data_IF_602503966497
#
_entry.id   IF_602503966497
#
_cell.length_a   1.000
_cell.length_b   1.000
_cell.length_c   1.000
_cell.angle_alpha   90.00
_cell.angle_beta   90.00
_cell.angle_gamma   90.00
#
_symmetry.space_group_name_H-M   'P 1'
#
loop_
_entity.id
_entity.type
_entity.pdbx_description
1 polymer ?
#
# COMPACT_ATOMS: atom_id res chain seq x y z
N UNK A 1 -9.03 -30.80 2.16
CA UNK A 1 -7.42 -31.02 2.60
C UNK A 1 -6.82 -32.72 2.39
N UNK A 2 -5.90 -32.75 1.42
CA UNK A 2 -5.51 -34.50 1.66
C UNK A 2 -4.00 -34.31 2.37
N UNK A 3 -4.20 -34.92 3.15
CA UNK A 3 -2.81 -35.15 4.37
C UNK A 3 -1.65 -36.08 3.20
N UNK A 4 -0.43 -35.60 2.80
CA UNK A 4 0.27 -36.73 2.13
C UNK A 4 1.60 -36.72 2.78
N UNK A 5 1.18 -36.61 4.33
CA UNK A 5 2.19 -37.40 5.43
C UNK A 5 3.33 -38.05 4.94
N UNK A 6 2.91 -39.04 4.45
CA UNK A 6 4.16 -40.14 3.24
C UNK A 6 5.15 -39.53 2.39
N UNK A 7 4.54 -38.74 1.35
CA UNK A 7 5.83 -37.93 0.63
C UNK A 7 5.93 -36.63 1.46
N UNK A 8 5.43 -36.27 2.36
CA UNK A 8 6.13 -35.59 2.80
C UNK A 8 7.31 -36.03 3.99
N UNK A 9 7.17 -37.08 4.15
CA UNK A 9 8.34 -37.64 5.20
C UNK A 9 9.84 -38.44 4.33
N UNK A 10 9.03 -38.76 3.12
CA UNK A 10 9.93 -38.98 1.85
C UNK A 10 10.83 -37.75 1.39
N UNK A 11 10.33 -36.69 1.15
CA UNK A 11 10.69 -35.58 0.98
C UNK A 11 11.58 -35.45 2.12
N UNK A 12 11.50 -34.86 3.13
CA UNK A 12 12.67 -34.20 4.02
C UNK A 12 13.90 -35.27 4.12
N UNK A 13 13.43 -36.72 3.90
CA UNK A 13 14.23 -37.37 4.15
C UNK A 13 15.70 -37.54 2.88
N UNK A 14 14.70 -37.24 2.23
CA UNK A 14 15.69 -37.33 0.88
C UNK A 14 16.85 -35.96 1.08
N UNK A 15 15.73 -35.15 1.36
CA UNK A 15 16.27 -33.51 2.02
C UNK A 15 17.73 -33.77 2.42
N UNK A 16 17.41 -34.26 3.74
CA UNK A 16 18.45 -34.57 4.35
C UNK A 16 19.56 -35.79 4.18
N UNK A 17 19.59 -36.52 2.63
CA UNK A 17 20.44 -37.27 1.99
C UNK A 17 20.20 -39.09 3.09
N UNK A 18 19.19 -38.86 4.03
CA UNK A 18 19.05 -40.15 4.72
C UNK A 18 18.24 -41.00 4.00
N UNK A 19 18.86 -42.42 5.14
CA UNK A 19 18.47 -43.65 4.02
C UNK A 19 16.85 -44.11 5.18
N UNK A 20 16.09 -44.85 4.50
CA UNK A 20 14.74 -45.08 5.58
C UNK A 20 15.05 -45.89 6.75
N UNK A 21 16.28 -46.86 6.50
CA UNK A 21 16.84 -47.34 7.64
C UNK A 21 17.11 -46.22 8.61
N UNK A 22 17.46 -45.31 8.12
CA UNK A 22 18.14 -44.10 9.29
C UNK A 22 16.99 -43.63 10.24
N UNK A 23 15.76 -43.17 9.37
CA UNK A 23 14.62 -43.35 9.91
C UNK A 23 13.96 -44.16 10.79
N UNK A 24 14.41 -45.09 10.33
CA UNK A 24 13.70 -46.08 11.05
C UNK A 24 14.23 -46.65 12.45
N UNK A 25 15.40 -46.43 12.45
CA UNK A 25 16.51 -47.06 13.30
C UNK A 25 16.33 -46.05 14.71
N UNK A 26 16.30 -44.37 13.90
CA UNK A 26 16.12 -43.27 15.07
C UNK A 26 14.64 -43.41 15.68
N UNK A 27 13.55 -44.06 14.66
CA UNK A 27 11.99 -43.78 15.28
C UNK A 27 11.93 -45.20 15.64
N UNK A 28 12.61 -46.09 16.02
CA UNK A 28 12.92 -47.65 17.02
C UNK A 28 11.74 -48.69 15.56
N UNK A 29 11.53 -48.06 14.83
CA UNK A 29 9.91 -48.88 13.79
C UNK A 29 11.45 -49.70 12.90
N UNK A 30 10.42 -50.41 11.65
CA UNK A 30 11.22 -51.32 11.27
C UNK A 30 11.69 -50.59 9.64
N UNK A 31 12.33 -50.78 8.71
CA UNK A 31 12.37 -50.43 7.36
C UNK A 31 11.29 -50.20 6.19
N UNK A 32 10.95 -51.24 6.82
CA UNK A 32 9.32 -51.93 6.37
C UNK A 32 8.37 -50.82 6.24
N UNK A 33 8.01 -50.21 8.11
CA UNK A 33 7.07 -50.05 8.36
C UNK A 33 7.13 -48.11 7.45
N UNK A 34 9.00 -47.62 7.43
CA UNK A 34 8.84 -46.45 6.58
C UNK A 34 8.71 -46.32 5.41
N UNK A 35 8.92 -47.64 4.65
CA UNK A 35 8.48 -47.53 3.20
C UNK A 35 6.99 -47.62 3.34
N UNK A 36 6.84 -48.51 3.88
CA UNK A 36 4.82 -48.45 3.83
C UNK A 36 4.30 -46.71 4.25
N UNK A 37 4.93 -46.41 4.74
CA UNK A 37 4.56 -44.84 4.99
C UNK A 37 4.98 -43.70 3.93
N UNK A 38 5.85 -44.13 3.09
CA UNK A 38 6.48 -42.90 2.36
C UNK A 38 5.66 -43.51 1.04
N UNK A 39 5.58 -44.54 0.47
CA UNK A 39 4.49 -44.94 -0.37
C UNK A 39 2.81 -45.03 -0.36
N UNK A 40 2.63 -44.38 0.65
CA UNK A 40 1.23 -44.36 1.72
C UNK A 40 0.39 -44.93 1.71
N UNK A 41 0.78 -46.30 2.08
CA UNK A 41 0.18 -47.58 1.96
C UNK A 41 -0.02 -47.70 4.11
N UNK A 42 -0.03 -46.50 4.84
CA UNK A 42 -0.56 -46.30 5.68
C UNK A 42 0.32 -45.27 6.58
N UNK A 43 -0.34 -44.29 7.79
CA UNK A 43 0.43 -43.69 8.49
C UNK A 43 1.03 -44.10 9.71
N UNK A 44 2.05 -43.34 10.10
CA UNK A 44 2.48 -43.59 11.26
C UNK A 44 1.63 -43.41 12.75
N UNK A 45 2.18 -44.00 13.48
CA UNK A 45 1.00 -43.86 14.75
C UNK A 45 1.02 -42.56 14.97
N UNK A 46 -0.34 -41.85 15.93
CA UNK A 46 -0.28 -40.73 16.39
C UNK A 46 0.61 -39.92 17.41
N UNK A 47 1.02 -41.18 18.42
CA UNK A 47 2.08 -41.18 19.11
C UNK A 47 3.88 -40.96 18.29
N UNK A 48 3.82 -41.29 17.06
CA UNK A 48 5.22 -40.88 16.63
C UNK A 48 5.51 -39.29 15.67
N UNK A 49 4.43 -38.83 15.57
CA UNK A 49 4.21 -37.60 15.17
C UNK A 49 5.37 -36.63 15.03
N UNK A 50 5.41 -36.80 16.65
CA UNK A 50 6.22 -35.47 17.57
C UNK A 50 7.66 -35.81 17.34
N UNK A 51 8.11 -37.15 17.21
CA UNK A 51 9.10 -37.89 16.85
C UNK A 51 9.79 -37.39 15.49
N UNK A 52 9.18 -37.92 14.93
CA UNK A 52 9.34 -37.45 12.81
C UNK A 52 9.38 -36.32 12.59
N UNK A 53 8.84 -35.23 13.30
CA UNK A 53 9.35 -33.51 13.23
C UNK A 53 10.11 -33.63 13.87
N UNK A 54 10.51 -33.98 15.01
CA UNK A 54 11.80 -33.97 15.78
C UNK A 54 12.88 -33.89 15.08
N UNK A 55 12.59 -35.26 14.35
CA UNK A 55 14.00 -35.95 13.68
C UNK A 55 14.31 -35.42 12.69
N UNK A 56 13.39 -34.58 12.05
CA UNK A 56 13.56 -33.80 10.74
C UNK A 56 13.61 -31.93 11.34
N UNK A 57 13.53 -31.44 12.42
CA UNK A 57 14.18 -30.41 13.30
C UNK A 57 12.94 -29.44 12.45
N UNK A 58 11.35 -29.87 12.31
CA UNK A 58 10.51 -29.21 11.79
C UNK A 58 9.47 -29.12 12.67
N UNK A 59 8.27 -28.49 12.84
CA UNK A 59 6.95 -28.38 13.05
C UNK A 59 6.31 -29.45 12.90
N UNK A 60 5.41 -29.61 13.63
CA UNK A 60 4.07 -31.12 13.75
C UNK A 60 3.31 -29.99 12.48
N UNK A 61 3.20 -28.85 12.32
CA UNK A 61 1.76 -28.38 11.56
C UNK A 61 2.93 -28.50 9.86
N UNK A 62 4.20 -27.97 9.74
CA UNK A 62 5.22 -28.38 8.47
C UNK A 62 5.18 -29.67 7.99
N UNK A 63 5.15 -30.81 9.16
CA UNK A 63 5.15 -31.68 8.47
C UNK A 63 3.80 -32.50 8.05
N UNK A 64 2.48 -31.77 8.34
CA UNK A 64 1.26 -32.42 7.95
C UNK A 64 0.93 -31.18 6.58
N UNK A 65 1.93 -30.57 6.50
CA UNK A 65 1.48 -29.47 5.39
C UNK A 65 0.60 -27.99 5.52
N UNK A 66 0.35 -28.20 6.46
CA UNK A 66 -1.23 -27.38 7.22
C UNK A 66 -0.31 -26.11 7.24
N UNK A 67 1.09 -25.78 7.02
CA UNK A 67 0.94 -24.13 6.82
C UNK A 67 0.72 -23.69 5.27
N UNK A 68 1.72 -24.68 4.97
CA UNK A 68 1.66 -24.10 3.49
C UNK A 68 0.14 -24.08 2.51
N UNK A 69 -0.65 -24.82 3.24
CA UNK A 69 -2.17 -25.05 2.13
C UNK A 69 -2.89 -23.47 2.98
N UNK A 70 -2.68 -23.50 4.53
CA UNK A 70 -3.46 -22.23 5.46
C UNK A 70 -2.78 -20.58 4.58
N UNK A 71 -1.56 -20.77 4.55
CA UNK A 71 -0.40 -19.96 3.63
C UNK A 71 -1.22 -19.48 2.30
N UNK A 72 -1.43 -20.52 1.50
CA UNK A 72 -2.00 -20.09 -0.19
C UNK A 72 -3.45 -19.97 0.05
N UNK A 73 -4.56 -20.26 1.06
CA UNK A 73 -5.35 -19.62 1.09
C UNK A 73 -5.73 -18.22 1.53
N UNK A 74 -5.04 -18.16 2.30
CA UNK A 74 -4.53 -16.62 3.23
C UNK A 74 -4.47 -15.76 2.05
N UNK A 75 -3.40 -15.98 0.99
CA UNK A 75 -2.75 -15.44 0.25
C UNK A 75 -3.66 -15.11 -0.95
N UNK A 76 -4.65 -16.48 -1.34
CA UNK A 76 -5.68 -15.92 -2.45
C UNK A 76 -7.28 -15.00 -1.77
N UNK A 77 -7.19 -15.25 -0.47
CA UNK A 77 -8.27 -13.85 -0.20
C UNK A 77 -7.29 -12.45 -0.12
N UNK A 78 -6.27 -12.51 0.24
CA UNK A 78 -5.73 -11.23 0.22
C UNK A 78 -5.08 -10.85 -1.21
N UNK A 79 -4.78 -11.79 -2.45
CA UNK A 79 -4.88 -11.06 -3.46
C UNK A 79 -5.90 -10.52 -3.98
N UNK A 80 -6.74 -11.40 -4.27
CA UNK A 80 -8.52 -11.29 -4.48
C UNK A 80 -8.66 -9.54 -4.02
N UNK A 81 -8.94 -9.33 -2.79
CA UNK A 81 -9.11 -8.14 -2.10
C UNK A 81 -8.12 -7.02 -2.49
N UNK A 82 -7.43 -7.02 -2.61
CA UNK A 82 -6.15 -6.09 -3.29
C UNK A 82 -6.18 -5.68 -4.66
N UNK A 83 -6.83 -6.58 -5.46
CA UNK A 83 -6.95 -6.19 -6.52
C UNK A 83 -8.44 -5.31 -6.56
N UNK A 84 -9.63 -5.96 -5.57
CA UNK A 84 -10.69 -5.58 -5.67
C UNK A 84 -10.79 -3.74 -4.77
N UNK A 85 -10.29 -3.66 -3.98
CA UNK A 85 -9.23 -2.60 -3.07
C UNK A 85 -9.21 -1.10 -4.00
N UNK A 86 -8.18 -1.87 -5.02
CA UNK A 86 -7.69 -0.84 -6.44
C UNK A 86 -8.31 -0.59 -7.67
N UNK A 87 -9.38 -1.70 -7.72
CA UNK A 87 -10.17 -1.48 -8.97
C UNK A 87 -11.39 -0.85 -8.85
N UNK A 88 -11.97 -1.33 -7.68
CA UNK A 88 -13.76 -1.10 -7.59
C UNK A 88 -13.91 -0.52 -6.61
N UNK A 89 -14.74 1.03 -6.65
CA UNK A 89 -15.23 2.11 -6.19
C UNK A 89 -16.66 1.44 -5.03
N UNK A 90 -16.97 0.78 -5.26
CA UNK A 90 -17.85 -0.43 -4.19
C UNK A 90 -17.44 -1.24 -3.77
N UNK A 91 -17.25 -1.26 -2.34
CA UNK A 91 -16.83 -2.42 -1.58
C UNK A 91 -17.57 -3.72 -0.95
N UNK A 92 -18.67 -3.38 -1.19
CA UNK A 92 -19.53 -4.62 -0.49
C UNK A 92 -18.97 -5.99 -1.00
N UNK A 93 -18.47 -6.18 -2.28
CA UNK A 93 -18.39 -7.71 -2.30
C UNK A 93 -16.65 -8.18 -2.12
N UNK A 94 -16.21 -6.77 -1.65
CA UNK A 94 -14.61 -7.06 -1.33
C UNK A 94 -14.77 -7.23 0.35
N UNK A 95 -15.57 -6.80 1.07
CA UNK A 95 -15.82 -6.66 2.46
C UNK A 95 -16.60 -7.80 3.15
N UNK A 96 -17.62 -8.25 2.12
CA UNK A 96 -17.95 -9.71 2.08
C UNK A 96 -16.71 -11.31 1.82
N UNK A 97 -15.89 -10.79 0.81
CA UNK A 97 -15.10 -11.74 0.52
C UNK A 97 -14.30 -11.33 2.14
N UNK A 98 -13.20 -10.77 2.41
CA UNK A 98 -12.96 -10.72 3.65
C UNK A 98 -13.32 -10.93 4.75
N UNK A 99 -14.73 -11.06 5.52
CA UNK A 99 -15.35 -11.61 6.41
C UNK A 99 -15.72 -12.92 6.11
N UNK A 100 -15.79 -13.47 5.10
CA UNK A 100 -15.63 -15.12 4.73
C UNK A 100 -13.97 -15.54 5.05
N UNK A 101 -13.06 -14.82 4.84
CA UNK A 101 -11.84 -15.19 5.04
C UNK A 101 -11.47 -15.37 6.43
N UNK A 102 -11.67 -14.32 7.44
CA UNK A 102 -11.97 -13.83 8.72
C UNK A 102 -12.52 -15.12 9.55
N UNK A 103 -14.02 -15.58 9.00
CA UNK A 103 -14.64 -16.85 9.25
C UNK A 103 -13.78 -17.97 9.56
N UNK A 104 -12.99 -17.98 8.50
CA UNK A 104 -12.11 -18.69 8.26
C UNK A 104 -10.86 -19.26 9.20
N UNK A 105 -9.98 -18.03 9.03
CA UNK A 105 -8.60 -17.82 9.90
C UNK A 105 -9.09 -16.26 10.68
N UNK A 106 -9.52 -16.33 11.62
CA UNK A 106 -10.03 -15.12 12.93
C UNK A 106 -8.55 -14.33 13.55
N UNK A 107 -7.86 -15.22 13.43
CA UNK A 107 -6.65 -14.45 14.23
C UNK A 107 -5.31 -14.12 12.88
N UNK A 108 -6.00 -13.94 11.82
CA UNK A 108 -5.18 -13.09 10.70
C UNK A 108 -5.27 -11.77 10.39
N UNK A 109 -4.17 -10.91 11.07
CA UNK A 109 -3.58 -9.69 10.85
C UNK A 109 -3.96 -9.50 9.33
N UNK A 110 -3.45 -9.82 8.52
CA UNK A 110 -3.67 -9.37 7.17
C UNK A 110 -4.60 -9.01 6.73
N UNK A 111 -5.61 -10.13 7.05
CA UNK A 111 -7.49 -10.17 6.21
C UNK A 111 -7.70 -8.96 7.12
N UNK A 112 -7.43 -8.48 8.45
CA UNK A 112 -8.12 -7.76 9.32
C UNK A 112 -7.73 -6.37 8.84
N UNK A 113 -6.63 -6.17 8.02
CA UNK A 113 -5.96 -4.57 7.53
C UNK A 113 -7.13 -4.49 6.60
N UNK A 114 -6.59 -5.67 5.61
CA UNK A 114 -7.82 -5.17 4.39
C UNK A 114 -8.84 -5.22 4.50
N UNK A 115 -9.51 -5.91 5.95
CA UNK A 115 -10.88 -5.51 6.12
C UNK A 115 -11.23 -4.19 6.31
N UNK A 116 -10.67 -3.57 7.17
CA UNK A 116 -10.26 -2.07 7.77
C UNK A 116 -10.21 -1.50 6.70
N UNK A 117 -9.27 -1.53 5.40
CA UNK A 117 -9.01 -0.40 4.33
C UNK A 117 -10.39 -0.62 3.78
N UNK A 118 -10.92 -1.73 3.64
CA UNK A 118 -12.09 -1.78 2.24
C UNK A 118 -13.27 -1.04 2.93
N UNK A 119 -14.05 -1.32 4.29
CA UNK A 119 -14.68 -0.37 5.46
C UNK A 119 -14.04 0.81 5.52
N UNK A 120 -13.06 1.47 5.12
CA UNK A 120 -12.54 2.92 5.56
C UNK A 120 -12.88 3.46 3.90
N UNK A 121 -12.85 2.75 2.97
CA UNK A 121 -12.96 2.83 1.35
C UNK A 121 -15.01 3.30 0.99
N UNK A 122 -15.20 2.14 1.84
CA UNK A 122 -16.58 1.91 2.10
C UNK A 122 -17.50 2.89 2.72
N UNK A 123 -16.81 3.60 3.87
CA UNK A 123 -17.09 4.62 4.40
C UNK A 123 -17.33 6.43 3.95
N UNK A 124 -16.23 6.36 2.94
CA UNK A 124 -16.00 7.82 1.76
C UNK A 124 -17.77 7.84 1.25
N UNK A 125 -17.84 6.49 0.76
CA UNK A 125 -18.86 6.47 -0.38
C UNK A 125 -20.15 6.98 0.70
N UNK A 126 -20.37 6.63 1.64
CA UNK A 126 -21.20 6.94 3.14
C UNK A 126 -21.25 8.47 3.45
N UNK A 127 -19.81 9.06 3.41
CA UNK A 127 -19.49 10.14 3.96
C UNK A 127 -20.59 11.61 4.16
N UNK A 128 -20.91 12.05 5.22
CA UNK A 128 -22.09 12.44 6.03
C UNK A 128 -23.27 12.20 6.42
N UNK A 129 -23.38 10.61 6.04
CA UNK A 129 -24.49 9.80 6.90
C UNK A 129 -23.91 9.67 8.30
N UNK A 130 -25.01 9.37 9.15
CA UNK A 130 -24.64 9.10 10.81
C UNK A 130 -25.67 8.88 11.37
N UNK A 131 -25.42 7.51 12.06
CA UNK A 131 -24.15 6.54 12.49
C UNK A 131 -23.54 6.78 10.73
N UNK A 132 -22.07 6.64 10.56
CA UNK A 132 -21.38 5.99 9.55
C UNK A 132 -20.61 4.51 10.36
N UNK A 133 -21.45 3.78 10.00
CA UNK A 133 -20.73 2.13 10.58
C UNK A 133 -19.44 1.27 9.96
N UNK A 134 -19.79 1.89 8.74
CA UNK A 134 -18.44 1.29 7.96
C UNK A 134 -17.22 2.22 8.57
N UNK A 135 -17.09 3.58 9.28
CA UNK A 135 -16.03 4.03 9.85
C UNK A 135 -15.87 3.84 10.93
N UNK A 136 -16.94 3.97 11.86
CA UNK A 136 -16.99 2.85 12.96
C UNK A 136 -16.19 1.39 13.20
N UNK A 137 -16.75 0.49 12.56
CA UNK A 137 -15.94 -0.68 12.55
C UNK A 137 -14.75 -1.09 11.74
N UNK A 138 -14.58 0.13 11.07
CA UNK A 138 -12.49 0.34 10.10
C UNK A 138 -11.98 0.84 11.47
N UNK A 139 -12.43 2.15 12.50
CA UNK A 139 -11.58 2.51 13.13
C UNK A 139 -11.35 1.61 14.65
N UNK A 140 -12.37 0.43 14.90
CA UNK A 140 -12.19 -0.47 15.96
C UNK A 140 -11.61 -1.26 15.54
N UNK A 141 -11.20 -2.05 13.97
CA UNK A 141 -9.98 -2.78 13.53
C UNK A 141 -9.12 -2.13 13.38
N UNK A 142 -8.56 -0.95 12.90
CA UNK A 142 -7.62 -0.16 13.05
C UNK A 142 -6.70 -0.36 14.69
N UNK A 143 -7.40 0.06 15.49
CA UNK A 143 -7.46 0.45 16.85
C UNK A 143 -6.58 -0.97 17.23
N UNK A 144 -7.40 -1.88 17.05
CA UNK A 144 -6.81 -3.46 17.39
C UNK A 144 -5.46 -3.80 17.07
N UNK A 145 -4.97 -3.30 15.55
CA UNK A 145 -4.11 -3.50 14.67
C UNK A 145 -2.72 -2.67 15.29
N UNK A 146 -3.17 -1.78 15.97
CA UNK A 146 -2.04 -0.75 16.18
C UNK A 146 -0.53 -0.96 16.19
N UNK A 147 -0.61 -2.35 17.16
CA UNK A 147 0.40 -2.78 18.22
C UNK A 147 0.78 -3.96 16.87
N UNK A 148 0.71 -4.17 15.85
CA UNK A 148 0.76 -5.03 15.25
C UNK A 148 1.51 -4.56 14.24
N UNK A 149 0.67 -3.56 13.28
CA UNK A 149 0.83 -2.72 12.25
C UNK A 149 0.91 -1.08 12.71
N UNK A 150 1.79 -0.57 13.64
CA UNK A 150 1.73 1.19 13.70
C UNK A 150 1.11 2.02 12.49
N UNK A 151 1.31 1.63 11.43
CA UNK A 151 0.87 2.73 10.29
C UNK A 151 -0.39 2.64 10.47
N UNK A 152 -1.09 1.68 10.55
CA UNK A 152 -2.63 1.86 11.16
C UNK A 152 -3.01 3.18 11.27
N UNK A 153 -2.10 3.42 11.98
CA UNK A 153 -2.44 5.20 12.94
C UNK A 153 -2.50 6.18 12.45
N UNK A 154 -1.99 6.04 10.94
CA UNK A 154 -2.38 7.14 9.59
C UNK A 154 -4.46 7.19 9.30
N UNK A 155 -4.81 6.30 8.81
CA UNK A 155 -5.94 5.83 8.78
C UNK A 155 -7.64 6.08 9.61
N UNK A 156 -6.86 5.40 10.60
CA UNK A 156 -7.34 5.64 12.25
C UNK A 156 -8.03 7.07 12.31
N UNK A 157 -6.68 8.17 12.30
CA UNK A 157 -6.51 9.23 13.05
C UNK A 157 -7.45 10.06 11.60
N UNK A 158 -7.74 9.55 10.50
CA UNK A 158 -8.63 10.07 9.58
C UNK A 158 -9.84 10.17 9.73
N UNK A 159 -10.18 8.39 9.90
CA UNK A 159 -11.89 8.49 10.02
C UNK A 159 -11.88 9.26 11.30
N UNK A 160 -11.00 9.42 12.89
CA UNK A 160 -12.07 10.09 13.78
C UNK A 160 -11.81 11.43 13.67
N UNK A 161 -10.82 12.24 12.33
CA UNK A 161 -11.18 13.07 12.17
C UNK A 161 -13.04 13.36 11.20
N UNK A 162 -13.08 12.77 10.66
CA UNK A 162 -14.35 12.21 9.67
C UNK A 162 -15.64 12.39 10.82
N UNK A 163 -15.21 11.61 11.51
CA UNK A 163 -16.31 11.12 12.61
C UNK A 163 -16.57 12.47 13.56
N UNK A 164 -15.66 13.79 13.61
CA UNK A 164 -15.88 14.78 14.24
C UNK A 164 -14.74 14.18 15.95
N UNK A 165 -14.22 12.88 16.12
CA UNK A 165 -13.83 12.59 17.50
C UNK A 165 -12.15 12.81 17.48
N UNK A 166 -12.30 14.45 17.32
CA UNK A 166 -11.06 14.86 17.69
C UNK A 166 -10.02 14.94 18.88
N UNK A 167 -10.66 14.88 19.97
CA UNK A 167 -10.19 14.73 21.18
C UNK A 167 -9.41 13.46 20.97
N UNK A 168 -9.82 12.04 20.62
CA UNK A 168 -9.70 10.90 20.36
C UNK A 168 -8.20 10.81 19.44
N UNK A 169 -8.41 11.89 18.53
CA UNK A 169 -7.08 11.61 17.33
C UNK A 169 -6.42 12.50 17.85
N UNK A 170 -6.34 14.28 18.66
CA UNK A 170 -5.46 14.39 18.70
C UNK A 170 -4.59 13.66 20.22
N UNK A 171 -5.40 13.01 21.39
CA UNK A 171 -4.42 11.93 22.03
C UNK A 171 -3.76 11.05 21.61
N UNK A 172 -4.08 9.81 20.56
CA UNK A 172 -2.96 9.21 19.88
C UNK A 172 -2.16 9.57 19.35
N UNK A 173 -2.43 11.01 18.44
CA UNK A 173 -1.16 12.17 17.31
C UNK A 173 -0.15 12.26 18.17
N UNK A 174 -0.57 12.58 19.35
CA UNK A 174 0.09 13.01 20.65
C UNK A 174 1.28 12.39 21.28
N UNK A 175 1.42 10.56 20.61
CA UNK A 175 2.32 9.41 21.02
C UNK A 175 2.90 9.12 20.45
N UNK A 176 2.65 9.60 19.17
CA UNK A 176 4.30 9.61 17.65
C UNK A 176 5.03 10.80 17.91
N UNK A 177 6.91 10.19 17.35
CA UNK A 177 7.25 10.89 17.72
C UNK A 177 7.53 12.00 16.60
N UNK A 178 7.92 13.23 17.13
CA UNK A 178 7.90 14.50 16.18
C UNK A 178 8.95 14.02 15.40
N UNK A 179 8.44 15.11 14.09
CA UNK A 179 9.56 14.60 12.45
C UNK A 179 10.94 14.50 12.69
N UNK A 180 11.42 15.17 13.37
CA UNK A 180 12.76 15.30 13.41
C UNK A 180 13.54 14.08 13.87
N UNK A 181 12.91 13.28 14.78
CA UNK A 181 12.86 12.26 15.63
C UNK A 181 12.62 10.45 14.83
N UNK A 182 12.31 10.65 13.67
CA UNK A 182 12.12 9.68 12.61
C UNK A 182 13.24 8.97 12.55
N UNK A 183 13.41 7.80 12.52
CA UNK A 183 14.17 7.05 12.58
C UNK A 183 15.08 6.99 11.27
N UNK A 184 14.50 7.53 9.91
CA UNK A 184 15.50 8.20 9.02
C UNK A 184 16.15 9.10 8.60
N UNK A 185 15.44 10.35 9.49
CA UNK A 185 16.47 11.41 10.16
C UNK A 185 17.63 11.33 11.23
N UNK A 186 16.60 10.14 12.23
CA UNK A 186 17.92 10.03 13.40
C UNK A 186 19.37 8.75 12.60
N UNK A 187 19.02 7.91 11.78
CA UNK A 187 20.13 7.51 11.30
C UNK A 187 20.68 8.14 10.40
N UNK A 188 20.52 8.75 9.51
CA UNK A 188 20.72 9.54 8.46
C UNK A 188 21.72 10.68 9.32
N UNK A 189 21.98 10.87 10.53
CA UNK A 189 23.14 11.84 11.11
C UNK A 189 23.49 10.61 11.88
N UNK A 190 23.52 9.81 12.36
CA UNK A 190 24.30 9.26 13.44
C UNK A 190 25.39 8.02 12.29
N UNK A 191 24.90 7.36 11.41
CA UNK A 191 25.85 6.82 10.77
C UNK A 191 26.30 7.01 9.43
N UNK A 192 27.31 8.09 9.60
CA UNK A 192 28.38 9.00 8.97
C UNK A 192 27.79 8.69 7.32
N UNK A 193 29.22 9.05 6.74
CA UNK A 193 28.46 8.72 4.86
C UNK A 193 28.29 8.29 4.11
N UNK A 194 28.90 6.54 4.54
CA UNK A 194 28.47 5.93 3.45
C UNK A 194 26.99 5.33 4.32
N UNK A 195 27.37 4.99 5.34
CA UNK A 195 26.64 3.78 5.85
C UNK A 195 24.64 4.61 5.76
N UNK A 196 24.83 5.72 6.45
CA UNK A 196 23.56 7.09 6.52
C UNK A 196 22.92 7.59 5.19
N UNK A 197 24.18 7.20 4.14
CA UNK A 197 23.06 7.82 3.05
C UNK A 197 21.78 7.36 2.06
N UNK A 198 21.67 6.43 2.09
CA UNK A 198 20.35 6.08 2.13
C UNK A 198 19.16 6.33 3.03
N UNK A 199 19.66 6.33 4.16
CA UNK A 199 18.71 6.76 5.26
C UNK A 199 18.50 8.39 5.30
N UNK A 200 19.85 9.49 4.95
CA UNK A 200 18.91 10.61 4.32
C UNK A 200 18.64 11.14 3.22
N UNK A 201 18.54 10.29 2.03
CA UNK A 201 17.80 10.29 0.79
C UNK A 201 16.38 9.80 1.30
N UNK A 202 16.30 9.11 1.90
CA UNK A 202 14.79 8.80 2.51
C UNK A 202 14.35 9.67 3.09
N UNK A 203 15.24 10.52 3.84
CA UNK A 203 14.73 11.14 5.06
C UNK A 203 13.93 12.57 3.88
N UNK A 204 15.14 12.93 3.41
CA UNK A 204 14.62 14.02 2.02
C UNK A 204 13.16 13.76 1.48
N UNK A 205 13.20 12.81 0.99
CA UNK A 205 11.61 12.11 0.21
C UNK A 205 10.86 12.24 1.28
N UNK A 206 10.56 11.69 2.20
CA UNK A 206 9.19 11.51 3.16
C UNK A 206 9.03 12.97 3.57
N UNK A 207 10.30 14.16 3.96
CA UNK A 207 10.17 15.26 4.52
C UNK A 207 9.35 15.83 3.39
N UNK A 208 9.95 15.83 2.05
CA UNK A 208 9.16 16.30 1.47
C UNK A 208 7.80 16.43 0.90
N UNK A 209 7.79 14.73 0.97
CA UNK A 209 6.16 14.42 0.59
C UNK A 209 5.22 15.19 2.12
N UNK A 210 5.48 14.79 3.37
CA UNK A 210 5.17 15.72 4.27
C UNK A 210 4.97 17.33 4.39
N UNK A 211 6.13 17.90 3.46
CA UNK A 211 5.69 19.60 3.14
C UNK A 211 5.09 19.84 2.00
N UNK A 212 5.06 18.98 1.16
CA UNK A 212 3.83 18.83 0.65
C UNK A 212 2.43 18.83 0.98
N UNK A 213 1.85 17.93 1.62
CA UNK A 213 0.90 17.70 2.20
C UNK A 213 0.45 18.82 3.35
N UNK A 214 1.62 19.51 4.12
CA UNK A 214 0.99 20.30 4.71
C UNK A 214 0.61 21.95 4.39
N UNK A 215 1.37 21.92 3.27
CA UNK A 215 1.52 23.54 2.34
C UNK A 215 0.01 23.04 1.58
N UNK A 216 -0.62 22.15 1.29
CA UNK A 216 -1.51 22.16 0.73
C UNK A 216 -3.09 21.56 1.76
N UNK A 217 -2.53 21.43 2.90
CA UNK A 217 -3.83 21.56 3.79
C UNK A 217 -3.96 23.04 4.88
N UNK A 218 -2.41 23.51 5.06
CA UNK A 218 -2.80 24.95 5.24
C UNK A 218 -3.46 25.85 4.41
N UNK A 219 -3.06 25.37 3.15
CA UNK A 219 -3.97 26.68 2.07
C UNK A 219 -5.63 25.78 2.12
N UNK A 220 -5.53 24.79 1.93
CA UNK A 220 -6.99 24.51 1.77
C UNK A 220 -8.08 24.70 3.45
N UNK A 221 -7.71 24.79 4.74
CA UNK A 221 -8.32 25.25 5.56
C UNK A 221 -8.36 26.85 5.85
N UNK A 222 -7.55 27.61 5.19
CA UNK A 222 -8.10 28.82 4.65
C UNK A 222 -7.98 29.34 3.55
N UNK A 223 -9.57 30.12 3.74
CA UNK A 223 -9.73 30.92 2.77
C UNK A 223 -9.59 31.98 2.32
N UNK A 224 -8.80 32.49 3.02
CA UNK A 224 -7.54 33.75 2.58
C UNK A 224 -5.99 33.34 1.92
N UNK A 225 -6.12 32.45 2.40
CA UNK A 225 -4.50 31.81 1.58
C UNK A 225 -5.24 31.02 0.19
N UNK A 226 -6.24 30.47 -0.04
CA UNK A 226 -6.91 30.31 -0.99
C UNK A 226 -6.92 31.04 -2.33
N UNK A 227 -7.11 32.36 -1.98
CA UNK A 227 -6.56 33.56 -2.95
C UNK A 227 -5.44 34.27 -2.58
N UNK A 228 -4.63 34.04 -2.31
CA UNK A 228 -3.79 34.84 -2.19
C UNK A 228 -2.01 34.13 -3.46
N UNK A 229 -1.88 35.49 -3.71
CA UNK A 229 -0.77 34.80 -4.46
C UNK A 229 0.45 34.56 -3.66
N UNK A 230 0.81 34.93 -2.39
CA UNK A 230 1.71 34.56 -1.89
C UNK A 230 1.48 32.51 -1.84
N UNK A 231 0.34 32.03 -1.80
CA UNK A 231 -0.12 30.40 -2.00
C UNK A 231 0.96 29.98 -3.03
N UNK A 232 0.13 30.77 -4.49
CA UNK A 232 0.56 30.50 -5.18
C UNK A 232 2.51 30.30 -5.84
N UNK A 233 2.98 31.61 -5.18
CA UNK A 233 4.76 31.39 -5.02
C UNK A 233 4.64 30.45 -4.30
N UNK A 234 4.39 29.82 -3.09
CA UNK A 234 4.83 29.05 -1.83
C UNK A 234 4.71 27.19 -2.63
N UNK A 235 3.77 27.30 -3.72
CA UNK A 235 3.04 26.00 -4.30
C UNK A 235 4.31 25.68 -5.61
N UNK A 236 4.34 27.34 -6.26
CA UNK A 236 5.72 26.91 -7.64
C UNK A 236 7.20 26.78 -7.08
N UNK A 237 7.43 27.21 -5.52
CA UNK A 237 8.71 27.33 -4.99
C UNK A 237 8.88 25.81 -4.85
N UNK A 238 7.21 24.96 -4.33
CA UNK A 238 7.64 23.61 -4.17
C UNK A 238 7.87 22.47 -5.32
N UNK A 239 6.56 23.01 -6.47
CA UNK A 239 7.05 22.55 -7.59
C UNK A 239 8.34 22.33 -7.82
N UNK A 240 9.29 23.83 -7.98
CA UNK A 240 10.44 23.50 -8.55
C UNK A 240 11.27 22.55 -7.95
N UNK A 241 11.29 22.34 -6.07
CA UNK A 241 11.85 21.84 -6.12
C UNK A 241 11.84 20.35 -5.77
N UNK A 242 10.26 20.19 -6.16
CA UNK A 242 10.01 18.63 -6.88
C UNK A 242 11.03 18.10 -8.08
N UNK A 243 10.69 19.29 -9.16
CA UNK A 243 11.81 18.82 -10.23
C UNK A 243 13.42 19.21 -10.10
N UNK A 244 13.91 19.67 -9.21
CA UNK A 244 15.50 19.10 -8.93
C UNK A 244 15.37 18.50 -8.23
N UNK A 245 14.93 17.52 -6.81
CA UNK A 245 15.01 16.80 -6.40
C UNK A 245 14.64 15.54 -7.27
N UNK A 246 13.78 15.32 -7.89
CA UNK A 246 13.28 13.64 -8.80
C UNK A 246 13.60 13.94 -9.91
N UNK A 247 13.48 15.07 -10.60
CA UNK A 247 13.35 15.24 -12.55
C UNK A 247 12.75 15.50 -13.30
N UNK A 248 12.43 15.31 -13.89
CA UNK A 248 11.04 15.54 -15.09
C UNK A 248 11.04 14.03 -15.25
N UNK A 249 11.30 13.14 -15.16
CA UNK A 249 11.24 11.67 -15.92
C UNK A 249 11.58 10.91 -14.88
N UNK A 250 10.70 11.15 -13.17
CA UNK A 250 10.34 10.24 -12.03
C UNK A 250 9.00 9.82 -12.42
N UNK A 251 8.81 8.57 -12.17
CA UNK A 251 7.87 7.58 -12.59
C UNK A 251 6.82 8.28 -11.47
N UNK A 252 7.70 7.44 -10.47
CA UNK A 252 6.76 7.42 -8.99
C UNK A 252 6.23 8.70 -8.39
N UNK A 253 6.90 9.90 -8.82
CA UNK A 253 6.65 11.20 -8.34
C UNK A 253 4.96 11.94 -9.08
N UNK A 254 5.40 11.24 -9.94
CA UNK A 254 4.47 12.19 -11.35
C UNK A 254 2.97 12.01 -10.71
N UNK A 255 2.48 11.34 -9.35
CA UNK A 255 1.32 11.30 -8.41
C UNK A 255 1.44 12.99 -7.30
N UNK A 256 2.72 12.83 -6.78
CA UNK A 256 3.07 14.15 -6.41
C UNK A 256 2.66 15.41 -7.05
N UNK A 257 3.66 15.34 -8.26
CA UNK A 257 3.55 16.74 -9.02
C UNK A 257 2.05 16.77 -9.40
N UNK A 258 1.10 15.89 -9.66
CA UNK A 258 0.26 15.63 -10.17
C UNK A 258 -1.01 16.59 -9.60
N UNK A 259 -0.66 16.32 -7.75
CA UNK A 259 -1.38 16.56 -6.75
C UNK A 259 -0.64 18.74 -6.58
N UNK A 260 0.47 18.73 -6.81
CA UNK A 260 1.28 20.32 -6.95
C UNK A 260 0.58 20.68 -8.10
N UNK A 261 0.33 20.40 -8.89
CA UNK A 261 -0.12 21.36 -10.29
C UNK A 261 -1.50 21.20 -10.21
N UNK A 262 -2.35 20.49 -9.70
CA UNK A 262 -3.98 20.76 -9.06
C UNK A 262 -4.23 21.51 -8.10
N UNK A 263 -3.28 22.00 -7.13
CA UNK A 263 -3.31 22.99 -6.03
C UNK A 263 -3.17 24.06 -7.06
N UNK A 264 -2.05 24.13 -7.69
CA UNK A 264 -2.50 25.49 -8.63
C UNK A 264 -3.52 25.59 -9.65
N UNK A 265 -4.27 24.60 -10.35
CA UNK A 265 -5.32 24.76 -10.70
C UNK A 265 -6.49 25.78 -9.88
N UNK A 266 -6.42 25.21 -8.54
CA UNK A 266 -7.62 25.81 -7.49
C UNK A 266 -6.91 27.12 -7.87
N UNK A 267 -5.37 27.23 -7.01
CA UNK A 267 -5.53 28.74 -6.45
C UNK A 267 -5.76 29.81 -7.56
N UNK A 268 -5.18 29.87 -9.09
CA UNK A 268 -5.34 30.24 -10.16
C UNK A 268 -6.70 30.24 -10.58
N UNK A 269 -7.65 28.98 -10.35
CA UNK A 269 -9.16 29.50 -10.86
C UNK A 269 -9.46 30.25 -9.62
N UNK A 270 -9.01 30.02 -8.30
CA UNK A 270 -9.84 31.44 -7.38
C UNK A 270 -9.36 32.61 -7.34
N UNK A 271 -8.91 33.09 -8.40
CA UNK A 271 -8.15 34.15 -8.98
C UNK A 271 -8.84 34.52 -10.30
N UNK A 272 -9.87 33.73 -10.71
CA UNK A 272 -10.21 33.70 -11.99
C UNK A 272 -9.40 33.80 -13.25
N UNK A 273 -7.92 33.37 -13.08
CA UNK A 273 -6.58 32.94 -14.25
C UNK A 273 -7.12 32.17 -14.77
N UNK A 274 -8.06 31.62 -15.66
CA UNK A 274 -8.21 30.63 -16.29
C UNK A 274 -7.12 30.05 -16.99
N UNK A 275 -6.50 31.03 -17.83
CA UNK A 275 -5.32 30.68 -18.64
C UNK A 275 -4.14 30.03 -17.72
N UNK A 276 -3.88 30.46 -17.03
CA UNK A 276 -2.67 29.46 -16.28
C UNK A 276 -3.58 28.60 -15.78
N UNK A 277 -4.64 28.75 -14.78
CA UNK A 277 -5.41 27.51 -14.78
C UNK A 277 -5.38 25.81 -15.72
N UNK A 278 -5.84 26.21 -16.77
CA UNK A 278 -5.55 25.61 -17.68
C UNK A 278 -4.22 24.96 -18.24
N UNK A 279 -3.46 25.35 -18.12
CA UNK A 279 -1.96 25.37 -18.39
C UNK A 279 -1.53 24.18 -17.24
N UNK A 280 -2.23 24.53 -15.93
CA UNK A 280 -1.42 23.57 -15.10
C UNK A 280 -2.43 22.18 -15.10
N UNK A 281 -3.79 22.46 -15.60
CA UNK A 281 -4.51 21.10 -15.67
C UNK A 281 -4.24 20.43 -16.35
N UNK A 282 -3.92 20.56 -17.61
CA UNK A 282 -3.09 20.25 -18.58
C UNK A 282 -2.00 19.09 -18.11
N UNK A 283 -0.95 20.13 -17.34
CA UNK A 283 0.35 19.37 -16.84
C UNK A 283 -0.08 18.53 -15.91
N UNK A 284 -0.79 18.85 -14.70
CA UNK A 284 -1.28 17.47 -13.55
C UNK A 284 -2.26 16.54 -14.67
N UNK A 285 -2.74 16.36 -15.81
CA UNK A 285 -3.22 15.53 -16.61
C UNK A 285 -2.51 14.69 -17.63
N UNK A 286 -1.05 15.53 -17.72
CA UNK A 286 -0.33 14.18 -17.81
C UNK A 286 0.46 14.16 -17.07
N UNK A 287 1.04 14.16 -16.46
CA UNK A 287 1.58 13.84 -14.74
C UNK A 287 0.69 12.26 -14.45
N UNK A 288 -0.46 12.59 -14.58
CA UNK A 288 -1.95 11.51 -14.06
C UNK A 288 -1.65 10.38 -14.80
N UNK A 289 -0.92 10.77 -16.42
CA UNK A 289 -1.40 9.77 -17.16
C UNK A 289 -0.31 8.88 -17.51
N UNK A 290 1.26 9.19 -16.82
CA UNK A 290 2.60 8.99 -16.39
C UNK A 290 2.34 7.93 -15.51
N UNK A 291 1.87 8.19 -14.31
CA UNK A 291 1.45 7.79 -12.77
C UNK A 291 0.66 6.39 -13.31
N UNK A 292 -0.50 6.84 -14.15
CA UNK A 292 -1.80 5.73 -14.15
C UNK A 292 -0.90 4.35 -15.02
N UNK A 293 0.27 4.54 -16.03
CA UNK A 293 0.78 4.05 -17.05
C UNK A 293 1.51 3.25 -16.19
N UNK A 294 2.41 3.40 -15.32
CA UNK A 294 3.40 3.56 -14.57
C UNK A 294 2.82 2.30 -13.34
N UNK A 295 1.41 2.47 -12.44
CA UNK A 295 0.86 2.26 -11.61
C UNK A 295 0.21 0.65 -12.10
N UNK A 296 -0.53 0.75 -13.76
CA UNK A 296 -0.75 -0.23 -14.38
C UNK A 296 0.57 -1.51 -14.96
N UNK A 297 1.65 -1.29 -15.02
CA UNK A 297 2.93 -1.80 -15.22
C UNK A 297 3.03 -2.78 -13.67
N UNK A 298 3.38 -1.86 -12.80
CA UNK A 298 3.62 -2.52 -11.44
C UNK A 298 2.19 -3.07 -10.99
N UNK A 299 0.63 -3.27 -11.50
CA UNK A 299 -0.02 -4.25 -11.16
C UNK A 299 -0.14 -5.47 -11.65
N UNK A 300 0.51 -5.55 -13.81
CA UNK A 300 0.25 -6.42 -14.45
C UNK A 300 1.36 -7.35 -14.24
N UNK A 301 2.89 -7.05 -13.59
CA UNK A 301 3.91 -7.19 -13.50
C UNK A 301 4.47 -7.77 -12.25
N UNK A 302 4.57 -9.37 -12.64
CA UNK A 302 5.93 -9.54 -10.87
C UNK A 302 7.07 -8.78 -10.82
N UNK A 303 7.63 -8.79 -9.51
CA UNK A 303 8.97 -7.60 -9.31
C UNK A 303 9.72 -7.80 -10.32
N UNK A 304 9.89 -9.03 -11.07
CA UNK A 304 10.88 -9.06 -11.83
C UNK A 304 10.95 -8.00 -13.63
N UNK A 305 9.52 -7.96 -13.89
CA UNK A 305 9.18 -6.95 -15.06
C UNK A 305 9.01 -5.42 -14.47
N UNK A 306 8.80 -5.27 -13.02
CA UNK A 306 9.05 -3.64 -13.03
C UNK A 306 10.69 -3.31 -12.26
N UNK A 307 11.41 -4.43 -12.38
CA UNK A 307 12.84 -4.57 -12.03
C UNK A 307 13.46 -4.12 -13.68
N UNK A 308 13.12 -4.62 -14.50
CA UNK A 308 13.50 -4.19 -15.61
C UNK A 308 12.96 -2.77 -16.52
N UNK A 309 11.75 -2.38 -16.37
CA UNK A 309 11.84 -1.04 -16.49
C UNK A 309 11.93 0.14 -15.77
N UNK A 310 13.03 -0.18 -14.92
CA UNK A 310 13.99 0.53 -14.07
C UNK A 310 15.17 0.85 -14.69
N UNK A 311 15.36 -0.10 -15.32
CA UNK A 311 16.69 0.18 -15.79
C UNK A 311 16.60 1.37 -17.26
N UNK A 312 15.53 1.07 -17.97
CA UNK A 312 15.16 1.60 -18.79
C UNK A 312 15.05 3.09 -19.00
N UNK A 313 14.43 3.68 -17.77
CA UNK A 313 14.07 5.20 -18.23
C UNK A 313 13.83 6.17 -16.99
N UNK A 314 14.92 6.19 -16.27
CA UNK A 314 15.46 6.90 -15.08
C UNK A 314 16.46 7.79 -15.44
N UNK A 315 16.43 9.20 -16.14
CA UNK A 315 18.00 9.76 -15.71
C UNK A 315 17.68 10.59 -14.50
N UNK A 316 17.10 9.98 -13.11
CA UNK A 316 17.34 10.71 -11.90
C UNK A 316 18.94 10.62 -11.68
N UNK A 317 19.70 11.06 -11.21
CA UNK A 317 21.07 10.91 -10.57
C UNK A 317 20.92 9.27 -10.02
N UNK A 318 21.88 8.61 -9.84
CA UNK A 318 22.31 6.99 -9.75
C UNK A 318 21.76 7.21 -7.87
N UNK A 319 21.79 8.07 -7.70
CA UNK A 319 21.21 7.98 -5.85
C UNK A 319 20.51 7.95 -4.94
N UNK A 320 19.67 8.78 -6.37
CA UNK A 320 17.86 8.78 -5.46
C UNK A 320 17.26 7.56 -6.26
N UNK A 321 17.82 7.18 -7.41
CA UNK A 321 16.86 6.13 -8.34
C UNK A 321 16.69 5.07 -7.73
N UNK A 322 17.75 4.24 -6.45
CA UNK A 322 17.77 2.82 -5.89
C UNK A 322 16.82 3.04 -4.98
N UNK A 323 16.75 4.35 -3.89
CA UNK A 323 16.04 4.38 -2.98
C UNK A 323 14.59 4.94 -3.23
N UNK A 324 14.12 5.83 -4.38
CA UNK A 324 12.92 5.87 -5.00
C UNK A 324 12.24 4.12 -5.12
N UNK A 325 13.16 3.48 -5.65
CA UNK A 325 12.73 2.34 -6.07
C UNK A 325 12.24 1.06 -5.04
N UNK A 326 12.66 1.07 -4.05
CA UNK A 326 13.00 0.64 -2.81
C UNK A 326 11.28 0.59 -1.92
N UNK A 327 11.09 1.99 -1.99
CA UNK A 327 10.82 2.74 -0.99
C UNK A 327 9.25 2.90 -1.62
N UNK A 328 9.34 2.56 -2.74
CA UNK A 328 7.53 2.71 -3.35
C UNK A 328 7.25 1.50 -3.14
N UNK A 329 6.37 1.41 -1.89
CA UNK A 329 5.15 -0.30 -2.00
C UNK A 329 4.28 0.68 -3.17
N UNK A 330 3.70 0.03 -4.36
CA UNK A 330 3.10 -0.24 -5.39
C UNK A 330 1.20 -0.21 -4.44
N UNK A 331 1.47 -0.95 -3.20
CA UNK A 331 0.32 -1.06 -2.40
C UNK A 331 0.49 -0.02 -1.16
N UNK A 332 0.97 0.85 -1.22
CA UNK A 332 0.58 1.98 -0.13
C UNK A 332 0.50 2.87 -0.68
N UNK A 333 0.80 3.35 -2.24
CA UNK A 333 -0.06 4.69 -3.40
C UNK A 333 -1.13 5.24 -2.98
N UNK A 334 -1.87 5.95 -2.55
CA UNK A 334 -3.44 6.00 -2.27
C UNK A 334 -3.47 6.33 -3.68
N UNK A 335 -4.49 5.48 -4.66
CA UNK A 335 -4.76 5.39 -5.66
C UNK A 335 -5.94 6.29 -5.93
N UNK A 336 -5.83 7.79 -4.89
CA UNK A 336 -7.18 8.76 -5.30
C UNK A 336 -6.83 9.29 -6.97
N UNK A 337 -5.89 9.37 -7.62
CA UNK A 337 -5.58 9.48 -8.92
C UNK A 337 -5.89 9.12 -9.97
N UNK A 338 -6.77 8.30 -9.69
CA UNK A 338 -6.66 7.18 -10.36
C UNK A 338 -8.35 6.95 -11.04
N UNK A 339 -8.55 7.87 -10.96
CA UNK A 339 -10.80 7.64 -10.99
C UNK A 339 -11.16 9.33 -12.06
N UNK A 340 -11.78 9.13 -13.08
CA UNK A 340 -12.47 9.96 -13.84
C UNK A 340 -12.99 11.27 -12.60
N UNK A 341 -13.29 11.03 -11.54
CA UNK A 341 -13.57 12.24 -10.70
C UNK A 341 -12.87 12.63 -10.34
N UNK A 342 -11.31 12.65 -10.22
CA UNK A 342 -10.03 13.68 -10.12
C UNK A 342 -10.31 14.80 -11.26
N UNK A 343 -10.40 14.41 -12.49
CA UNK A 343 -10.85 15.84 -13.41
C UNK A 343 -11.95 16.45 -12.53
N UNK A 344 -13.56 16.00 -12.37
CA UNK A 344 -14.61 17.02 -12.63
C UNK A 344 -13.88 17.53 -10.94
N UNK A 345 -13.27 17.10 -9.85
CA UNK A 345 -13.13 17.68 -8.66
C UNK A 345 -12.02 18.87 -9.00
N UNK A 346 -11.23 18.76 -9.72
CA UNK A 346 -10.41 19.97 -10.42
C UNK A 346 -10.88 20.90 -10.71
N UNK A 347 -11.76 20.61 -11.53
CA UNK A 347 -12.61 22.31 -12.34
C UNK A 347 -14.19 22.31 -11.22
N UNK A 348 -14.10 21.91 -10.22
CA UNK A 348 -15.22 22.00 -9.86
C UNK A 348 -15.57 23.69 -9.71
N UNK A 349 -14.80 24.42 -9.17
CA UNK A 349 -15.55 25.58 -9.07
C UNK A 349 -15.35 26.47 -10.55
N UNK A 350 -15.08 26.31 -11.30
CA UNK A 350 -14.85 26.66 -12.46
C UNK A 350 -16.51 26.99 -13.41
N UNK A 351 -16.08 28.30 -14.28
CA UNK A 351 -17.39 28.06 -14.87
C UNK A 351 -17.69 27.30 -15.61
N UNK A 352 -19.22 27.13 -16.41
CA UNK A 352 -19.53 26.16 -16.78
C UNK A 352 -19.07 26.01 -18.11
N UNK A 353 -18.72 26.80 -18.81
CA UNK A 353 -18.60 27.19 -20.14
C UNK A 353 -17.26 26.35 -20.47
N UNK A 354 -16.32 26.85 -19.51
CA UNK A 354 -15.03 26.25 -19.32
C UNK A 354 -15.11 24.30 -19.14
N UNK A 355 -15.86 24.32 -18.20
CA UNK A 355 -16.29 22.37 -17.84
C UNK A 355 -16.42 22.00 -19.06
N UNK A 356 -17.48 22.87 -20.01
CA UNK A 356 -18.23 21.95 -21.18
C UNK A 356 -17.23 21.84 -21.94
N UNK A 357 -15.83 23.02 -22.12
CA UNK A 357 -15.07 22.88 -23.03
C UNK A 357 -13.70 21.80 -23.17
N UNK A 358 -13.98 22.06 -21.30
CA UNK A 358 -12.89 20.72 -21.08
C UNK A 358 -13.35 19.56 -21.24
N UNK A 359 -14.47 19.29 -21.32
CA UNK A 359 -15.43 17.47 -21.61
C UNK A 359 -15.29 17.86 -22.35
N UNK A 360 -15.88 18.38 -23.64
CA UNK A 360 -15.79 18.46 -25.59
C UNK A 360 -14.64 18.25 -25.76
N UNK A 361 -13.53 18.13 -25.18
CA UNK A 361 -12.20 18.25 -25.58
C UNK A 361 -11.73 16.85 -25.77
N UNK A 362 -11.03 16.38 -26.89
CA UNK A 362 -10.89 14.83 -27.12
C UNK A 362 -9.85 14.10 -26.05
N UNK A 363 -8.86 15.37 -25.98
CA UNK A 363 -7.63 14.63 -24.75
C UNK A 363 -8.09 14.14 -23.55
N UNK A 364 -9.44 14.86 -23.19
CA UNK A 364 -10.32 14.60 -21.35
C UNK A 364 -11.45 13.74 -21.52
N UNK A 365 -11.90 14.15 -22.87
CA UNK A 365 -13.33 13.06 -23.13
C UNK A 365 -13.58 11.70 -22.73
N UNK A 366 -12.74 11.23 -22.37
CA UNK A 366 -12.41 9.36 -22.04
C UNK A 366 -12.56 9.08 -20.37
N UNK A 367 -12.05 10.69 -19.92
CA UNK A 367 -11.96 10.39 -18.48
C UNK A 367 -13.53 11.52 -17.81
N UNK A 368 -14.37 11.88 -18.58
CA UNK A 368 -15.65 12.41 -18.33
C UNK A 368 -16.80 11.84 -18.24
N UNK A 369 -16.99 10.21 -18.75
CA UNK A 369 -17.60 9.27 -18.95
C UNK A 369 -17.96 8.80 -17.75
#
# INVERSE_FOLDING_TARGET
>A
MQVNLGEKIKELRKRDGRKQEDLAKALGVTSQAVSRWEANGGYPDMGMIPSIANFFHITIDELFGYNNDREKIIQEYTDKAVIMLNRDSDMTECIALLRRGLEEFPTTNGLKIHLAAALNKEGWNHRGEKPNEFWEEAASLYEDLLEYEPNCIIPLLSIYGELGEYEKAEKKAMKQPPVDMSREVLLGRILGAQKGEQYRAEAVIALLHELRLAVDDAIYENDELKKSQESIDIVLALRSLYEKVFGQESFGYHSDFCFIDMALVKLYGNQEDYEKALYYFDSAYEHYLKFRQWWELCMRNTQEQAGQLKKKSFPCSDRFETIILKNVNPMGGKLYVCEAKFLEFAIAGFPEKIKEQLKCNPKYADNFK
#
